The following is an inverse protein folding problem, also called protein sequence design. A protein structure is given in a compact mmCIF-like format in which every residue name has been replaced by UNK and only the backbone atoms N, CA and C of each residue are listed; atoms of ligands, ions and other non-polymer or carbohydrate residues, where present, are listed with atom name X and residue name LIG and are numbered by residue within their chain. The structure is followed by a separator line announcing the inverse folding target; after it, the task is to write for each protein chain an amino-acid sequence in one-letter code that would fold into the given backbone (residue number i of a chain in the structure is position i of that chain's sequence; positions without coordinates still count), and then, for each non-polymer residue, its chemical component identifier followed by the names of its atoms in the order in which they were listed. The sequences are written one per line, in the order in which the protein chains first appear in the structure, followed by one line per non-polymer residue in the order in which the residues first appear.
data_IF_240714342338
#
_entry.id   IF_240714342338
#
_cell.length_a   1.000
_cell.length_b   1.000
_cell.length_c   1.000
_cell.angle_alpha   90.00
_cell.angle_beta   90.00
_cell.angle_gamma   90.00
#
_symmetry.space_group_name_H-M   'P 1'
#
loop_
_entity.id
_entity.type
_entity.pdbx_description
1 polymer ?
#
# COMPACT_ATOMS: atom_id res chain seq x y z
N UNK A 1 23.44 15.25 -56.31
CA UNK A 1 21.96 15.35 -55.35
C UNK A 1 21.65 13.69 -55.66
N UNK A 2 21.72 13.13 -54.25
CA UNK A 2 21.09 12.26 -53.79
C UNK A 2 20.75 12.19 -52.01
N UNK A 3 20.03 13.03 -52.06
CA UNK A 3 18.89 12.77 -50.87
C UNK A 3 18.18 11.74 -50.52
N UNK A 4 17.82 11.33 -49.18
CA UNK A 4 16.63 10.24 -48.73
C UNK A 4 16.77 9.02 -48.63
N UNK A 5 16.94 7.96 -47.85
CA UNK A 5 16.54 8.28 -46.47
C UNK A 5 16.48 6.97 -45.36
N UNK A 6 17.05 7.32 -44.45
CA UNK A 6 17.01 6.14 -43.45
C UNK A 6 15.91 6.17 -42.92
N UNK A 7 15.29 5.03 -42.35
CA UNK A 7 14.65 4.05 -42.14
C UNK A 7 14.00 4.25 -40.43
N UNK A 8 12.55 4.17 -40.06
CA UNK A 8 12.11 3.99 -38.88
C UNK A 8 12.60 3.86 -37.50
N UNK A 9 13.19 4.93 -37.19
CA UNK A 9 13.47 4.80 -35.82
C UNK A 9 12.43 4.94 -34.31
N UNK A 10 11.01 5.34 -34.80
CA UNK A 10 9.86 5.58 -34.08
C UNK A 10 9.53 4.74 -32.99
N UNK A 11 9.87 3.15 -33.81
CA UNK A 11 9.32 2.11 -32.97
C UNK A 11 9.84 1.51 -31.46
N UNK A 12 11.40 1.76 -31.46
CA UNK A 12 11.88 1.10 -30.60
C UNK A 12 11.68 2.46 -29.18
N UNK A 13 11.78 3.51 -29.51
CA UNK A 13 11.21 4.56 -28.42
C UNK A 13 10.47 5.15 -27.75
N UNK A 14 9.66 4.27 -28.72
CA UNK A 14 7.89 4.07 -28.25
C UNK A 14 7.78 2.41 -27.51
N UNK A 15 8.58 1.50 -27.59
CA UNK A 15 8.88 0.32 -26.96
C UNK A 15 9.66 0.58 -25.63
N UNK A 16 10.83 1.59 -25.37
CA UNK A 16 11.36 1.79 -24.82
C UNK A 16 10.76 2.73 -23.80
N UNK A 17 9.95 3.83 -23.86
CA UNK A 17 9.37 4.12 -23.04
C UNK A 17 7.74 3.39 -22.83
N UNK A 18 7.14 2.69 -23.20
CA UNK A 18 6.32 1.69 -22.68
C UNK A 18 6.98 1.07 -21.70
N UNK A 19 8.20 0.41 -22.31
CA UNK A 19 9.10 -0.32 -21.07
C UNK A 19 9.32 0.20 -19.96
N UNK A 20 9.71 1.43 -20.01
CA UNK A 20 10.02 2.36 -18.74
C UNK A 20 8.77 2.84 -17.78
N UNK A 21 7.73 2.78 -18.66
CA UNK A 21 6.27 3.48 -18.02
C UNK A 21 6.14 2.05 -17.42
N UNK A 22 6.02 0.93 -18.01
CA UNK A 22 5.02 -0.28 -17.14
C UNK A 22 6.53 -0.99 -16.21
N UNK A 23 7.70 -0.53 -16.01
CA UNK A 23 8.47 -0.75 -14.98
C UNK A 23 8.50 0.41 -13.54
N UNK A 24 7.70 1.79 -14.24
CA UNK A 24 7.34 2.57 -13.40
C UNK A 24 6.13 2.22 -13.01
N UNK A 25 4.96 1.64 -13.11
CA UNK A 25 3.76 1.58 -12.93
C UNK A 25 3.77 0.92 -11.79
N UNK A 26 3.30 1.89 -10.77
CA UNK A 26 2.36 1.25 -9.68
C UNK A 26 1.27 1.42 -9.16
N UNK A 27 0.48 0.06 -9.56
CA UNK A 27 -0.48 -0.38 -9.15
C UNK A 27 -1.58 0.22 -8.57
N UNK A 28 -0.92 0.99 -7.30
CA UNK A 28 -2.05 1.17 -5.72
C UNK A 28 -1.07 2.93 -5.98
N UNK A 29 -1.05 3.28 -7.11
CA UNK A 29 -0.46 4.96 -7.15
C UNK A 29 -2.02 5.55 -6.87
N UNK A 30 -1.85 6.47 -5.90
CA UNK A 30 -3.47 7.33 -6.25
C UNK A 30 -4.31 7.33 -4.53
N UNK A 31 -5.22 8.58 -5.07
CA UNK A 31 -6.06 8.71 -3.95
C UNK A 31 -7.31 7.42 -3.65
N UNK A 32 -7.25 7.30 -2.48
CA UNK A 32 -8.16 6.12 -2.54
C UNK A 32 -9.02 6.21 -1.09
N UNK A 33 -10.45 5.76 -1.14
CA UNK A 33 -11.23 5.26 0.16
C UNK A 33 -11.05 4.28 0.51
N UNK A 34 -10.68 3.74 1.74
CA UNK A 34 -10.28 2.60 1.95
C UNK A 34 -11.21 2.16 3.17
N UNK A 35 -12.08 1.11 3.02
CA UNK A 35 -12.97 0.34 3.83
C UNK A 35 -12.49 -1.15 4.63
N UNK A 36 -12.85 -1.63 5.83
CA UNK A 36 -12.08 -2.56 6.81
C UNK A 36 -12.36 -3.93 6.45
N UNK A 37 -12.57 -4.05 5.18
CA UNK A 37 -12.78 -5.51 4.65
C UNK A 37 -13.44 -5.66 3.37
N UNK A 38 -14.48 -6.97 3.14
CA UNK A 38 -14.48 -7.09 1.47
C UNK A 38 -16.04 -6.84 1.63
N UNK A 39 -16.71 -6.80 0.40
CA UNK A 39 -18.19 -6.61 0.32
C UNK A 39 -18.64 -7.86 0.61
N UNK A 40 -18.24 -9.04 1.09
CA UNK A 40 -19.42 -9.75 1.35
C UNK A 40 -18.35 -10.95 2.86
N UNK A 41 -17.60 -10.28 3.31
CA UNK A 41 -17.03 -10.83 4.58
C UNK A 41 -16.63 -9.77 5.65
N UNK A 42 -16.93 -9.72 6.52
CA UNK A 42 -16.96 -9.16 7.95
C UNK A 42 -15.40 -8.16 7.93
N UNK A 43 -15.35 -7.40 8.31
CA UNK A 43 -14.46 -6.00 8.71
C UNK A 43 -13.73 -6.04 9.89
N UNK A 44 -13.14 -5.17 10.44
CA UNK A 44 -12.52 -5.08 11.73
C UNK A 44 -12.90 -6.15 12.63
N UNK A 45 -12.41 -6.99 13.58
CA UNK A 45 -12.65 -7.83 14.16
C UNK A 45 -13.02 -9.12 13.96
N UNK A 46 -13.79 -9.41 12.60
CA UNK A 46 -14.20 -10.15 11.91
C UNK A 46 -16.03 -10.28 12.43
N UNK A 47 -16.11 -8.85 12.68
CA UNK A 47 -17.43 -8.50 13.13
C UNK A 47 -17.98 -7.56 12.65
N UNK A 48 -17.50 -6.53 12.18
CA UNK A 48 -17.99 -5.08 11.66
C UNK A 48 -18.35 -5.93 10.29
N UNK A 49 -19.48 -4.98 9.50
CA UNK A 49 -19.60 -5.51 8.53
C UNK A 49 -18.47 -4.94 6.94
N UNK A 50 -18.05 -5.31 6.22
CA UNK A 50 -16.83 -4.78 6.03
C UNK A 50 -16.88 -4.05 4.91
N UNK A 51 -18.11 -3.33 4.45
CA UNK A 51 -18.40 -2.35 3.29
C UNK A 51 -18.17 -0.81 4.71
N UNK A 52 -17.71 -0.86 5.81
CA UNK A 52 -17.53 0.63 7.05
C UNK A 52 -16.16 1.15 6.04
N UNK A 53 -16.56 2.47 5.64
CA UNK A 53 -15.27 3.44 5.34
C UNK A 53 -14.91 3.77 6.67
N UNK A 54 -13.46 3.48 6.40
CA UNK A 54 -12.74 3.74 7.44
C UNK A 54 -11.73 4.91 7.06
N UNK A 55 -11.69 5.60 5.98
CA UNK A 55 -10.56 6.86 5.84
C UNK A 55 -10.26 6.54 4.16
N UNK A 56 -9.04 6.80 3.97
CA UNK A 56 -8.51 7.63 3.22
C UNK A 56 -6.73 7.04 2.84
N UNK A 57 -6.09 6.97 1.99
CA UNK A 57 -4.94 6.34 1.66
C UNK A 57 -4.68 7.92 0.37
N UNK A 58 -3.26 8.09 0.27
CA UNK A 58 -2.53 9.17 -0.71
C UNK A 58 -1.56 8.27 -0.63
N UNK A 59 -1.38 7.20 -1.81
CA UNK A 59 -0.17 6.74 -2.09
C UNK A 59 0.28 7.59 -3.50
N UNK A 60 1.66 7.84 -3.52
CA UNK A 60 2.64 8.27 -4.41
C UNK A 60 4.00 7.95 -4.22
N UNK A 61 4.64 7.68 -4.78
CA UNK A 61 6.18 6.80 -5.60
C UNK A 61 6.93 7.26 -4.41
N UNK A 62 6.88 8.62 -3.58
CA UNK A 62 7.47 8.62 -2.60
C UNK A 62 7.13 9.28 -1.53
N UNK A 63 5.66 9.18 -1.23
CA UNK A 63 4.75 9.21 0.18
C UNK A 63 4.04 8.17 0.01
N UNK A 64 3.46 7.72 1.39
CA UNK A 64 2.16 6.98 1.71
C UNK A 64 1.62 7.77 2.87
N UNK A 65 0.63 8.30 2.20
CA UNK A 65 -0.01 8.96 3.60
C UNK A 65 -1.61 8.09 4.00
N UNK A 66 -1.80 7.91 5.26
CA UNK A 66 -3.59 6.99 5.80
C UNK A 66 -4.00 8.00 6.73
N UNK A 67 -4.91 8.30 6.26
CA UNK A 67 -5.84 8.89 7.31
C UNK A 67 -7.21 7.79 8.03
N UNK A 68 -7.48 8.21 9.09
CA UNK A 68 -8.55 7.19 9.55
C UNK A 68 -9.31 8.62 10.26
N UNK A 69 -10.47 8.40 9.44
CA UNK A 69 -11.31 9.10 10.09
C UNK A 69 -12.45 8.82 11.24
N UNK A 70 -12.16 7.91 11.79
CA UNK A 70 -12.97 7.63 13.20
C UNK A 70 -12.93 8.49 13.88
N UNK A 71 -14.05 8.64 14.88
CA UNK A 71 -13.93 9.60 16.05
C UNK A 71 -13.80 9.01 17.47
N UNK A 72 -13.66 7.57 17.19
CA UNK A 72 -13.46 5.97 18.55
C UNK A 72 -11.86 6.26 18.97
N UNK A 73 -11.45 5.78 18.03
CA UNK A 73 -9.77 5.96 18.57
C UNK A 73 -8.83 6.74 18.29
N UNK A 74 -9.63 8.11 18.16
CA UNK A 74 -9.17 9.14 17.99
C UNK A 74 -8.39 9.40 16.41
N UNK A 75 -9.37 9.73 15.60
CA UNK A 75 -8.97 9.79 13.88
C UNK A 75 -6.84 10.10 13.90
N UNK A 76 -6.33 9.38 13.39
CA UNK A 76 -5.25 9.28 13.58
C UNK A 76 -4.78 10.01 11.68
N UNK A 77 -3.67 10.31 11.78
CA UNK A 77 -2.88 10.78 10.53
C UNK A 77 -1.56 10.09 10.19
N UNK A 78 -1.02 8.69 9.49
CA UNK A 78 0.30 8.62 9.22
C UNK A 78 0.80 9.07 7.74
N UNK A 79 2.17 9.37 8.09
CA UNK A 79 2.63 9.85 6.88
C UNK A 79 4.11 9.24 6.96
N UNK A 80 4.61 8.61 5.76
CA UNK A 80 5.61 7.65 5.67
C UNK A 80 6.14 8.04 4.13
N UNK A 81 7.68 8.30 4.70
CA UNK A 81 8.43 8.82 2.97
C UNK A 81 8.76 7.37 2.55
N UNK A 82 8.56 7.35 1.50
CA UNK A 82 8.81 5.86 0.37
C UNK A 82 10.15 5.13 0.68
N UNK A 83 10.76 4.59 0.95
CA UNK A 83 12.52 3.99 1.50
C UNK A 83 12.57 2.98 -0.17
N UNK A 84 11.62 2.37 -0.32
CA UNK A 84 11.64 1.06 -0.95
C UNK A 84 10.67 0.30 -1.30
N UNK A 85 10.15 0.20 -2.86
CA UNK A 85 9.46 -0.50 -3.49
C UNK A 85 9.76 -1.80 -4.02
N UNK A 86 8.93 -2.67 -3.32
CA UNK A 86 9.71 -4.08 -3.88
C UNK A 86 8.54 -4.62 -4.81
N UNK A 87 8.41 -4.40 -6.05
CA UNK A 87 7.10 -5.12 -6.70
C UNK A 87 7.27 -6.64 -7.10
N UNK A 88 8.00 -7.37 -7.16
CA UNK A 88 7.97 -8.60 -6.95
C UNK A 88 7.15 -9.16 -5.68
N UNK A 89 7.32 -8.75 -4.39
CA UNK A 89 6.59 -9.22 -2.97
C UNK A 89 5.70 -7.98 -2.77
N UNK A 90 5.01 -7.36 -3.75
CA UNK A 90 4.30 -6.15 -3.52
C UNK A 90 4.26 -5.40 -2.02
N UNK A 91 5.18 -4.82 -1.70
CA UNK A 91 5.69 -4.27 -0.81
C UNK A 91 6.27 -2.70 -0.68
N UNK A 92 6.05 -1.66 -0.02
CA UNK A 92 6.29 -0.73 0.13
C UNK A 92 6.83 -0.30 1.70
N UNK A 93 7.96 -0.49 2.02
CA UNK A 93 8.50 -0.04 3.15
C UNK A 93 8.63 1.56 2.85
N UNK A 94 8.60 2.28 4.53
CA UNK A 94 8.37 3.48 4.80
C UNK A 94 9.05 4.04 5.80
N UNK A 95 9.46 5.43 6.10
CA UNK A 95 10.09 5.77 7.02
C UNK A 95 9.02 7.03 7.26
N UNK A 96 8.47 6.47 8.85
CA UNK A 96 7.31 7.55 9.41
C UNK A 96 7.98 9.28 9.16
N UNK A 97 7.25 9.84 8.96
CA UNK A 97 7.47 11.06 9.38
C UNK A 97 7.31 12.18 10.31
N UNK A 98 8.37 13.07 10.77
CA UNK A 98 8.12 13.64 12.41
C UNK A 98 6.44 14.42 12.44
N UNK A 99 5.80 14.75 11.23
CA UNK A 99 4.29 15.04 11.06
C UNK A 99 3.07 14.04 11.84
N UNK A 100 3.71 12.55 11.41
CA UNK A 100 2.78 11.10 11.52
C UNK A 100 2.05 11.19 13.21
N UNK A 101 1.41 11.05 12.96
CA UNK A 101 0.58 10.74 14.33
C UNK A 101 1.23 10.03 15.14
N UNK A 102 1.86 9.03 14.66
CA UNK A 102 2.51 7.79 15.85
C UNK A 102 3.75 7.72 14.84
N UNK A 103 4.54 6.73 15.72
CA UNK A 103 5.51 5.85 15.00
C UNK A 103 6.67 6.60 14.46
N UNK A 104 6.59 7.94 14.88
CA UNK A 104 7.68 8.94 13.83
C UNK A 104 9.16 8.82 14.29
N UNK A 105 9.65 8.67 12.98
CA UNK A 105 10.99 8.24 12.76
C UNK A 105 11.59 6.44 12.29
N UNK A 106 10.27 5.89 12.77
CA UNK A 106 10.16 4.66 12.78
C UNK A 106 9.74 3.71 11.05
N UNK A 107 10.37 2.82 10.83
CA UNK A 107 10.17 2.09 9.88
C UNK A 107 8.97 1.05 10.16
N UNK A 108 8.14 1.11 8.21
CA UNK A 108 7.37 0.14 8.23
C UNK A 108 7.10 -0.35 6.90
N UNK A 109 5.75 -1.46 6.83
CA UNK A 109 5.72 -1.74 5.51
C UNK A 109 4.06 -1.61 5.16
N UNK A 110 3.97 -1.71 3.85
CA UNK A 110 2.50 -1.56 3.15
C UNK A 110 2.84 -2.33 2.13
N UNK A 111 2.05 -3.82 2.14
CA UNK A 111 1.87 -4.78 1.19
C UNK A 111 0.43 -4.57 0.46
N UNK A 112 0.51 -5.11 -0.48
CA UNK A 112 -0.60 -4.63 -1.28
C UNK A 112 -1.17 -5.88 -2.37
N UNK A 113 -2.56 -6.31 -2.50
CA UNK A 113 -2.77 -7.58 -3.27
C UNK A 113 -4.08 -6.83 -4.29
N UNK A 114 -4.63 -7.81 -5.04
CA UNK A 114 -5.70 -7.88 -5.94
C UNK A 114 -6.52 -8.88 -6.12
N UNK A 115 -8.08 -8.45 -6.13
CA UNK A 115 -8.83 -9.53 -6.11
C UNK A 115 -10.50 -9.11 -6.33
N UNK A 116 -11.05 -9.99 -7.11
CA UNK A 116 -12.24 -9.53 -7.87
C UNK A 116 -12.32 -8.04 -8.20
N UNK A 117 -11.13 -7.52 -9.24
CA UNK A 117 -11.79 -5.90 -9.54
C UNK A 117 -10.90 -4.95 -8.41
N UNK A 118 -10.62 -5.40 -7.35
CA UNK A 118 -10.60 -4.32 -5.71
C UNK A 118 -8.69 -4.57 -5.40
N UNK A 119 -7.92 -3.74 -5.46
CA UNK A 119 -6.79 -3.36 -4.58
C UNK A 119 -7.41 -3.84 -3.16
N UNK A 120 -6.60 -4.12 -2.34
CA UNK A 120 -6.10 -4.22 -1.09
C UNK A 120 -4.90 -3.87 -0.21
N UNK A 121 -4.63 -3.30 0.91
CA UNK A 121 -3.68 -2.65 1.29
C UNK A 121 -3.63 -3.71 2.52
N UNK A 122 -2.61 -4.01 2.97
CA UNK A 122 -2.05 -4.27 4.57
C UNK A 122 -0.77 -3.79 5.20
N UNK A 123 -1.24 -2.88 5.86
CA UNK A 123 -0.19 -1.84 6.76
C UNK A 123 0.29 -3.15 7.53
N UNK A 124 1.73 -2.90 8.02
CA UNK A 124 1.84 -3.50 9.42
C UNK A 124 2.52 -2.54 10.30
N UNK A 125 1.81 -2.20 11.42
CA UNK A 125 2.12 -0.95 12.10
C UNK A 125 2.52 -1.90 13.47
N UNK A 126 2.89 -3.17 13.33
CA UNK A 126 3.54 -3.60 14.43
C UNK A 126 4.53 -3.68 15.09
N UNK A 127 5.20 -3.64 16.02
CA UNK A 127 6.80 -3.31 16.13
C UNK A 127 6.75 -2.41 16.31
N UNK A 128 6.27 -1.43 15.34
CA UNK A 128 7.30 -0.40 14.35
C UNK A 128 7.79 0.26 15.69
N UNK A 129 7.29 0.81 16.56
CA UNK A 129 8.09 1.61 18.03
C UNK A 129 9.48 1.04 18.11
N UNK A 130 9.82 0.19 17.51
CA UNK A 130 11.28 -0.82 17.48
C UNK A 130 12.17 -1.29 16.46
N UNK A 131 11.32 -0.81 14.83
CA UNK A 131 11.85 -0.73 13.80
C UNK A 131 12.62 0.56 13.49
N UNK A 132 13.69 0.93 14.33
CA UNK A 132 14.35 1.84 14.04
C UNK A 132 15.31 1.79 12.33
N UNK A 133 15.61 0.95 11.54
CA UNK A 133 15.90 0.72 10.49
C UNK A 133 15.15 0.29 9.09
N UNK A 134 15.48 0.49 7.99
CA UNK A 134 14.87 -0.14 6.41
C UNK A 134 14.88 -1.88 6.98
N UNK A 135 16.10 -2.31 7.05
CA UNK A 135 16.40 -3.68 7.50
C UNK A 135 15.32 -4.96 8.71
N UNK A 136 15.40 -4.15 9.49
CA UNK A 136 14.55 -4.28 10.48
C UNK A 136 12.73 -4.30 10.25
N UNK A 137 12.16 -3.78 9.21
CA UNK A 137 11.31 -3.90 8.51
C UNK A 137 11.20 -4.62 7.36
N UNK A 138 12.52 -5.24 6.87
CA UNK A 138 12.70 -6.37 5.79
C UNK A 138 12.75 -7.54 6.02
N UNK A 139 12.88 -7.57 8.08
CA UNK A 139 13.19 -8.88 8.52
C UNK A 139 11.94 -9.37 8.77
N UNK A 140 10.63 -8.87 8.46
CA UNK A 140 9.60 -9.87 8.81
C UNK A 140 9.58 -10.55 7.77
N UNK A 141 8.47 -11.64 8.19
CA UNK A 141 7.80 -12.43 7.17
C UNK A 141 6.66 -11.95 6.78
N UNK A 142 6.94 -11.62 5.21
CA UNK A 142 6.18 -11.07 5.01
C UNK A 142 4.06 -12.18 4.75
N UNK A 143 4.93 -13.71 4.19
CA UNK A 143 3.66 -13.95 4.16
C UNK A 143 3.44 -15.11 5.19
N UNK A 144 4.03 -14.81 6.42
CA UNK A 144 3.16 -15.38 7.17
C UNK A 144 2.16 -14.31 7.99
N UNK A 145 2.79 -13.21 7.34
CA UNK A 145 1.90 -11.65 8.34
C UNK A 145 0.86 -10.90 7.44
N UNK A 146 1.14 -11.61 6.06
CA UNK A 146 0.03 -10.84 4.85
C UNK A 146 0.14 -12.27 4.47
N UNK A 147 -1.26 -12.80 4.10
CA UNK A 147 -1.13 -14.08 2.76
C UNK A 147 -1.98 -13.06 2.27
N UNK A 148 -1.28 -13.11 0.68
CA UNK A 148 -2.15 -12.14 -0.59
C UNK A 148 -2.67 -13.13 -0.80
N UNK A 149 -3.18 -14.83 -1.08
CA UNK A 149 -4.18 -15.21 -1.46
C UNK A 149 -5.51 -15.36 -0.63
N UNK A 150 -5.11 -14.53 0.45
CA UNK A 150 -6.85 -14.87 1.44
C UNK A 150 -6.27 -13.68 2.10
N UNK A 151 -7.53 -12.70 1.55
CA UNK A 151 -7.78 -10.97 2.29
C UNK A 151 -8.12 -11.33 3.00
N UNK A 152 -9.09 -12.16 3.52
CA UNK A 152 -9.96 -12.63 4.72
C UNK A 152 -9.71 -13.04 5.59
N UNK A 153 -8.04 -13.22 5.75
CA UNK A 153 -7.26 -13.44 6.64
C UNK A 153 -6.68 -12.03 7.33
N UNK A 154 -6.44 -12.45 8.72
CA UNK A 154 -5.65 -11.23 9.68
C UNK A 154 -4.55 -10.74 8.59
N UNK A 155 -4.45 -9.30 9.06
CA UNK A 155 -3.07 -8.63 8.00
C UNK A 155 -2.47 -8.27 9.50
N UNK A 156 -0.90 -7.92 8.98
CA UNK A 156 -0.45 -7.05 10.11
C UNK A 156 -0.43 -7.45 11.60
N UNK A 157 0.37 -9.10 11.69
CA UNK A 157 -0.36 -9.72 12.91
C UNK A 157 0.61 -9.54 13.74
N UNK A 158 2.30 -8.68 14.08
CA UNK A 158 2.77 -9.09 14.38
C UNK A 158 2.32 -7.68 15.56
N UNK A 159 1.01 -7.29 15.73
CA UNK A 159 1.08 -5.97 15.80
C UNK A 159 0.48 -5.94 17.42
N UNK A 160 0.36 -6.45 18.41
CA UNK A 160 -1.20 -6.34 19.24
C UNK A 160 -2.08 -5.99 19.37
N UNK A 161 -2.18 -5.31 17.85
CA UNK A 161 -3.89 -4.77 17.26
C UNK A 161 -4.68 -5.90 17.05
N UNK A 162 -5.87 -5.72 17.14
CA UNK A 162 -6.55 -7.12 16.99
C UNK A 162 -6.51 -6.95 15.56
N UNK A 163 -6.56 -8.05 14.90
CA UNK A 163 -6.27 -8.55 13.22
C UNK A 163 -7.62 -8.36 12.55
N UNK A 164 -7.57 -7.29 11.84
CA UNK A 164 -8.67 -7.09 11.11
C UNK A 164 -8.28 -7.95 9.52
N UNK A 165 -9.09 -8.05 8.71
CA UNK A 165 -8.62 -8.30 7.33
C UNK A 165 -8.04 -7.61 6.81
N UNK A 166 -7.88 -7.52 5.33
CA UNK A 166 -7.30 -6.80 4.36
C UNK A 166 -8.25 -5.08 4.09
N UNK A 167 -7.69 -4.00 4.37
CA UNK A 167 -8.23 -2.92 3.68
C UNK A 167 -8.64 -2.91 2.63
N UNK A 168 -9.81 -2.86 1.75
CA UNK A 168 -10.12 -2.51 0.31
C UNK A 168 -10.07 -1.31 -0.02
N UNK A 169 -9.46 -0.70 -0.84
CA UNK A 169 -9.10 0.61 -1.47
C UNK A 169 -10.51 0.36 -2.90
N UNK A 170 -10.69 1.26 -2.88
CA UNK A 170 -11.87 2.04 -3.97
C UNK A 170 -11.43 3.63 -4.13
N UNK A 171 -11.67 3.67 -5.35
CA UNK A 171 -11.02 5.14 -6.34
C UNK A 171 -12.04 6.06 -5.46
N UNK A 172 -11.75 7.38 -4.97
CA UNK A 172 -12.51 8.29 -4.82
C UNK A 172 -13.21 9.02 -5.93
N UNK A 173 -14.60 8.49 -5.77
CA UNK A 173 -15.19 8.75 -6.95
C UNK A 173 -15.90 10.09 -6.01
N UNK A 174 -15.85 11.24 -6.95
CA UNK A 174 -16.16 12.54 -6.66
C UNK A 174 -17.82 12.73 -6.67
#
# INVERSE_FOLDING_TARGET
MNCSQSKDDGNEDVLLLLGIAAQNYWEIEGTWNYFNGTKNYAGDLFNENGTTLVGQYIITKTKITREIKDTGFGGSKLIGNVMEIDCSKRVVYVQFTQDSSFSKGKFAWYRWTSKDGYYYICPDLSGVNNQNTLDQAKADNLDNFSDTTNINAGCGLNSGFDPGPWSRLEIQTN
#
